data_IF_120841376020
#
_entry.id   IF_120841376020
#
_cell.length_a   1.000
_cell.length_b   1.000
_cell.length_c   1.000
_cell.angle_alpha   90.00
_cell.angle_beta   90.00
_cell.angle_gamma   90.00
#
_symmetry.space_group_name_H-M   'P 1'
#
loop_
_entity.id
_entity.type
_entity.pdbx_description
1 polymer ?
#
# COMPACT_ATOMS: atom_id res chain seq x y z
N UNK A 1 14.83 15.51 -11.04
CA UNK A 1 15.01 16.08 -9.49
C UNK A 1 14.59 14.39 -8.47
N UNK A 2 15.64 14.92 -7.65
CA UNK A 2 14.88 13.40 -6.73
C UNK A 2 15.22 13.81 -5.49
N UNK A 3 14.63 13.30 -4.34
CA UNK A 3 14.61 13.45 -2.75
C UNK A 3 14.33 12.25 -2.36
N UNK A 4 15.93 11.50 -1.62
CA UNK A 4 16.45 10.87 -0.80
C UNK A 4 16.00 10.52 0.56
N UNK A 5 15.17 11.05 1.20
CA UNK A 5 14.40 10.82 2.01
C UNK A 5 13.18 10.27 2.03
N UNK A 6 12.09 10.63 1.24
CA UNK A 6 10.65 10.28 0.48
C UNK A 6 11.16 8.80 -1.16
N UNK A 7 12.47 8.98 -0.72
CA UNK A 7 12.82 7.69 -2.24
C UNK A 7 12.14 7.84 -3.71
N UNK A 8 11.55 9.36 -3.86
CA UNK A 8 10.95 9.96 -5.02
C UNK A 8 12.27 10.44 -6.23
N UNK A 9 11.99 9.76 -7.11
CA UNK A 9 12.93 10.22 -8.15
C UNK A 9 11.56 10.83 -9.61
N UNK A 10 12.11 12.00 -10.08
CA UNK A 10 11.05 13.12 -11.11
C UNK A 10 12.02 13.64 -11.99
N UNK A 11 11.22 13.18 -13.01
CA UNK A 11 11.66 14.20 -14.19
C UNK A 11 11.39 15.98 -14.34
N UNK A 12 10.45 15.98 -13.39
CA UNK A 12 9.93 17.28 -13.41
C UNK A 12 10.23 17.75 -11.89
N UNK A 13 10.11 19.56 -11.21
CA UNK A 13 10.64 19.84 -10.15
C UNK A 13 10.22 19.57 -9.12
N UNK A 14 10.44 19.12 -7.72
CA UNK A 14 10.39 18.71 -6.34
C UNK A 14 10.30 20.36 -5.86
N UNK A 15 9.15 20.41 -4.93
CA UNK A 15 8.87 21.42 -3.75
C UNK A 15 9.22 21.08 -2.76
N UNK A 16 9.53 21.10 -1.85
CA UNK A 16 9.33 21.03 -0.55
C UNK A 16 8.21 21.57 0.19
N UNK A 17 7.20 20.93 1.18
CA UNK A 17 5.99 22.14 1.34
C UNK A 17 7.06 22.83 2.71
N UNK A 18 6.44 24.37 3.43
CA UNK A 18 6.61 24.69 4.33
C UNK A 18 7.13 23.71 5.47
N UNK A 19 8.43 23.96 6.07
CA UNK A 19 8.41 22.94 7.29
C UNK A 19 8.80 21.67 6.92
N UNK A 20 9.14 21.26 5.46
CA UNK A 20 9.57 20.29 4.90
C UNK A 20 8.94 18.65 5.78
N UNK A 21 7.38 18.63 5.68
CA UNK A 21 6.82 17.44 6.39
C UNK A 21 7.12 16.53 5.83
N UNK A 22 7.57 14.97 6.13
CA UNK A 22 8.28 14.15 5.84
C UNK A 22 6.95 12.93 4.85
N UNK A 23 5.65 13.54 5.16
CA UNK A 23 4.76 12.75 4.75
C UNK A 23 4.37 12.83 3.35
N UNK A 24 4.56 13.90 2.40
CA UNK A 24 4.25 14.27 1.01
C UNK A 24 5.87 15.48 0.70
N UNK A 25 5.83 15.45 -0.66
CA UNK A 25 6.20 16.92 -1.31
C UNK A 25 5.27 17.43 -2.69
N UNK A 26 5.56 18.47 -2.98
CA UNK A 26 4.90 18.68 -4.21
C UNK A 26 6.20 18.32 -5.84
N UNK A 27 5.17 17.88 -6.87
CA UNK A 27 5.55 17.99 -7.90
C UNK A 27 5.44 19.11 -9.02
N UNK A 28 6.05 19.85 -9.51
CA UNK A 28 5.47 20.87 -10.58
C UNK A 28 5.26 20.50 -11.82
N UNK A 29 4.17 20.28 -12.22
CA UNK A 29 3.62 19.66 -13.14
C UNK A 29 3.72 20.44 -14.63
N UNK A 30 3.55 21.79 -14.21
CA UNK A 30 3.27 22.98 -14.96
C UNK A 30 3.68 24.79 -14.18
N UNK A 31 3.96 25.32 -14.21
CA UNK A 31 4.51 26.61 -13.96
C UNK A 31 2.88 27.23 -12.96
N UNK A 32 3.21 26.57 -11.82
CA UNK A 32 2.12 26.83 -11.09
C UNK A 32 1.15 26.17 -9.98
N UNK A 33 1.23 24.99 -11.03
CA UNK A 33 0.57 23.61 -11.12
C UNK A 33 1.31 22.17 -10.30
N UNK A 34 0.66 22.28 -9.40
CA UNK A 34 1.07 20.79 -8.16
C UNK A 34 0.46 19.43 -7.87
N UNK A 35 1.22 18.88 -7.51
CA UNK A 35 0.57 17.30 -7.41
C UNK A 35 1.25 16.74 -5.99
N UNK A 36 0.80 16.72 -5.06
CA UNK A 36 0.94 16.50 -3.64
C UNK A 36 1.40 14.96 -3.78
N UNK A 37 2.51 14.25 -3.82
CA UNK A 37 3.36 12.97 -3.66
C UNK A 37 3.43 12.57 -2.63
N UNK A 38 3.43 11.23 -1.64
CA UNK A 38 3.75 10.62 -0.97
C UNK A 38 3.93 9.33 -1.41
N UNK A 39 4.66 8.65 -0.47
CA UNK A 39 5.30 7.64 -0.78
C UNK A 39 5.84 6.69 0.56
N UNK A 40 5.50 5.29 0.75
CA UNK A 40 5.58 4.57 2.09
C UNK A 40 6.44 3.28 1.81
N UNK A 41 7.00 2.77 2.64
CA UNK A 41 7.19 1.64 3.17
C UNK A 41 7.05 0.81 4.22
N UNK A 42 5.79 0.64 4.47
CA UNK A 42 5.49 -0.05 5.75
C UNK A 42 6.18 -0.94 6.71
N UNK A 43 5.78 -1.62 7.77
CA UNK A 43 6.66 -2.75 8.31
C UNK A 43 6.21 -3.82 7.53
N UNK A 44 7.44 -4.51 7.40
CA UNK A 44 6.93 -5.62 6.42
C UNK A 44 6.78 -7.32 7.58
N UNK A 45 7.43 -7.16 8.72
CA UNK A 45 7.25 -8.03 9.54
C UNK A 45 5.62 -8.17 10.16
N UNK A 46 5.79 -9.67 10.63
CA UNK A 46 3.80 -10.64 11.16
C UNK A 46 3.11 -10.36 9.97
N UNK A 47 3.48 -11.04 8.70
CA UNK A 47 2.73 -10.52 7.65
C UNK A 47 1.54 -11.14 7.99
N UNK A 48 0.09 -10.47 7.54
CA UNK A 48 -1.01 -11.24 7.71
C UNK A 48 -1.28 -11.76 7.10
N UNK A 49 -1.25 -12.28 5.68
CA UNK A 49 -2.05 -13.04 5.13
C UNK A 49 -0.91 -14.48 5.43
N UNK A 50 0.26 -14.66 5.80
CA UNK A 50 0.96 -15.27 6.26
C UNK A 50 0.28 -16.14 7.65
N UNK A 51 -0.19 -15.12 8.38
CA UNK A 51 -1.00 -15.39 9.54
C UNK A 51 -2.08 -16.44 9.55
N UNK A 52 -2.88 -15.51 8.57
CA UNK A 52 -4.15 -16.03 8.18
C UNK A 52 -4.00 -17.42 7.54
N UNK A 53 -2.93 -17.88 6.85
CA UNK A 53 -3.11 -19.16 6.11
C UNK A 53 -2.43 -20.48 7.26
N UNK A 54 -1.93 -19.43 8.18
CA UNK A 54 -0.99 -20.90 9.39
C UNK A 54 -2.41 -20.60 10.71
N UNK A 55 -3.37 -20.07 10.75
CA UNK A 55 -4.74 -20.57 11.31
C UNK A 55 -5.21 -19.32 12.39
N UNK A 56 -4.35 -18.36 11.89
CA UNK A 56 -4.77 -17.08 13.27
C UNK A 56 -6.45 -16.65 13.15
N UNK A 57 -6.79 -16.23 13.66
CA UNK A 57 -8.03 -15.76 13.39
C UNK A 57 -8.62 -14.26 13.12
N UNK A 58 -8.96 -13.83 12.31
CA UNK A 58 -9.27 -12.65 11.50
C UNK A 58 -9.23 -11.62 12.28
N UNK A 59 -9.94 -12.00 13.60
CA UNK A 59 -9.41 -11.01 15.07
C UNK A 59 -8.03 -10.72 14.77
N UNK A 60 -6.97 -11.75 15.19
CA UNK A 60 -5.59 -11.61 15.53
C UNK A 60 -4.88 -11.15 14.23
N UNK A 61 -5.38 -11.87 12.88
CA UNK A 61 -4.84 -10.71 11.87
C UNK A 61 -4.72 -9.05 11.88
N UNK A 62 -6.43 -8.93 12.16
CA UNK A 62 -6.55 -7.09 12.65
C UNK A 62 -6.12 -6.46 13.81
N UNK A 63 -5.77 -7.38 14.62
CA UNK A 63 -5.27 -6.66 15.78
C UNK A 63 -3.40 -6.73 15.43
N UNK A 64 -3.00 -7.33 14.69
CA UNK A 64 -1.79 -7.38 13.92
C UNK A 64 -1.61 -6.43 13.31
N UNK A 65 -2.50 -5.86 12.37
CA UNK A 65 -2.02 -4.37 11.16
C UNK A 65 -2.36 -3.60 11.79
N UNK A 66 -3.39 -3.27 13.11
CA UNK A 66 -3.58 -2.14 13.52
C UNK A 66 -2.83 -1.96 14.36
N UNK A 67 -1.84 -2.50 14.69
CA UNK A 67 -0.83 -2.64 15.57
C UNK A 67 0.58 -2.13 14.82
N UNK A 68 0.73 -2.12 13.75
CA UNK A 68 1.91 -2.38 13.16
C UNK A 68 1.89 -1.25 11.74
N UNK A 69 0.79 -1.15 11.14
CA UNK A 69 0.94 -0.68 9.78
C UNK A 69 0.00 0.69 10.16
N UNK A 70 -1.34 0.27 10.28
CA UNK A 70 -1.90 1.66 10.80
C UNK A 70 -1.20 2.63 11.61
N UNK A 71 -0.79 2.40 12.47
CA UNK A 71 0.11 4.18 12.92
C UNK A 71 1.09 4.61 12.46
N UNK A 72 1.50 3.84 11.52
CA UNK A 72 2.50 4.21 10.32
C UNK A 72 2.13 4.82 8.93
N UNK A 73 0.66 4.12 8.31
CA UNK A 73 0.41 4.95 7.49
C UNK A 73 -0.73 6.09 7.57
N UNK A 74 -1.45 6.18 8.70
CA UNK A 74 -2.11 7.34 9.14
C UNK A 74 -1.41 9.08 8.50
N UNK A 75 -0.33 9.20 9.67
CA UNK A 75 0.24 10.63 8.88
C UNK A 75 0.05 10.76 7.94
N UNK A 76 0.42 9.85 6.62
CA UNK A 76 0.90 10.08 5.67
C UNK A 76 -0.83 10.22 4.77
N UNK A 77 -1.21 9.14 5.18
CA UNK A 77 -3.19 9.31 4.39
C UNK A 77 -3.66 10.60 5.23
N UNK A 78 -3.70 10.91 6.38
CA UNK A 78 -4.31 12.57 6.51
C UNK A 78 -3.40 13.56 5.91
N UNK A 79 -2.39 13.58 5.84
CA UNK A 79 -1.56 14.54 4.97
C UNK A 79 -2.00 14.54 4.09
N UNK A 80 -2.16 13.56 2.80
CA UNK A 80 -2.42 13.54 1.11
C UNK A 80 -3.51 13.76 1.27
N UNK A 81 -4.88 13.39 2.34
CA UNK A 81 -6.64 13.74 2.09
C UNK A 81 -6.34 14.91 2.73
N UNK A 82 -5.28 15.64 3.33
CA UNK A 82 -6.02 17.41 3.43
C UNK A 82 -5.52 17.96 2.08
N UNK A 83 -4.41 17.34 1.66
CA UNK A 83 -4.37 18.25 0.32
C UNK A 83 -5.31 17.97 -0.97
N UNK A 84 -5.89 16.99 -0.70
CA UNK A 84 -6.94 16.48 -1.80
C UNK A 84 -8.69 17.35 -1.51
N UNK A 85 -8.93 17.76 -0.18
CA UNK A 85 -9.72 18.49 0.37
C UNK A 85 -9.36 19.85 -0.12
N UNK A 86 -8.33 19.84 0.14
CA UNK A 86 -8.08 21.70 -0.31
C UNK A 86 -7.86 22.07 -1.69
N UNK A 87 -8.76 20.81 -2.86
CA UNK A 87 -8.45 20.64 -4.15
C UNK A 87 -7.33 20.61 -5.17
N UNK A 88 -6.12 20.25 -3.93
CA UNK A 88 -4.42 19.41 -4.83
C UNK A 88 -4.59 18.02 -5.45
N UNK A 89 -4.73 17.72 -6.43
CA UNK A 89 -4.63 16.12 -6.86
C UNK A 89 -3.20 15.51 -6.16
N UNK A 90 -3.41 14.64 -5.63
CA UNK A 90 -2.71 14.13 -4.98
C UNK A 90 -2.53 12.32 -4.75
N UNK A 91 -1.78 12.04 -4.57
CA UNK A 91 -0.77 10.36 -4.95
C UNK A 91 -0.31 9.90 -3.39
N UNK A 92 -0.96 8.97 -2.94
CA UNK A 92 -0.10 8.06 -2.30
C UNK A 92 0.48 6.47 -2.76
N UNK A 93 1.79 6.85 -2.43
CA UNK A 93 2.04 5.41 -3.53
C UNK A 93 3.18 4.29 -2.59
N UNK A 94 3.33 3.50 -2.97
CA UNK A 94 4.50 2.67 -2.21
C UNK A 94 4.26 1.37 -1.94
N UNK A 95 5.17 0.36 -1.14
CA UNK A 95 4.51 -0.49 -0.74
C UNK A 95 4.20 -0.95 0.84
N UNK A 96 2.95 -1.01 1.01
CA UNK A 96 1.86 -0.61 2.12
C UNK A 96 2.26 -2.25 2.79
N UNK A 97 3.09 -2.82 2.63
CA UNK A 97 3.00 -4.68 3.08
C UNK A 97 1.68 -4.83 3.80
N UNK A 98 0.68 -4.20 3.35
CA UNK A 98 -0.73 -4.64 3.76
C UNK A 98 -1.64 -4.99 2.62
N UNK A 99 -2.50 -5.97 2.45
CA UNK A 99 -3.44 -6.29 1.34
C UNK A 99 -4.64 -5.37 1.17
N UNK A 100 -5.30 -5.46 -0.03
CA UNK A 100 -6.29 -4.79 -0.18
C UNK A 100 -7.90 -5.47 0.47
N UNK A 101 -8.80 -4.54 1.12
CA UNK A 101 -9.77 -4.60 1.38
C UNK A 101 -10.53 -5.15 0.13
N UNK A 102 -10.14 -4.59 -0.69
CA UNK A 102 -11.20 -5.19 -2.23
C UNK A 102 -10.77 -6.38 -2.55
N UNK A 103 -9.41 -7.01 -2.44
CA UNK A 103 -8.76 -8.22 -2.77
C UNK A 103 -8.98 -9.39 -1.93
N UNK A 104 -9.40 -8.81 -0.69
CA UNK A 104 -9.60 -10.02 0.36
C UNK A 104 -11.28 -10.31 0.67
N UNK A 105 -11.97 -10.52 -0.14
CA UNK A 105 -13.38 -10.77 -0.28
C UNK A 105 -13.98 -11.92 -0.63
N UNK A 106 -15.27 -12.63 0.00
CA UNK A 106 -15.68 -14.03 -0.23
C UNK A 106 -15.48 -14.30 -1.58
N UNK A 107 -15.68 -13.31 -2.69
CA UNK A 107 -15.04 -14.31 -3.59
C UNK A 107 -13.85 -14.49 -3.98
N UNK A 108 -12.89 -14.33 -2.89
CA UNK A 108 -11.52 -14.63 -3.32
C UNK A 108 -11.28 -15.37 -2.35
N UNK A 109 -11.68 -16.26 -1.67
CA UNK A 109 -11.55 -17.23 -1.19
C UNK A 109 -11.39 -18.27 -1.39
N UNK A 110 -10.06 -19.40 -0.75
CA UNK A 110 -9.61 -20.61 -1.78
C UNK A 110 -9.41 -20.29 -3.40
N UNK A 111 -9.28 -18.80 -3.64
CA UNK A 111 -8.66 -19.20 -5.10
C UNK A 111 -6.75 -18.94 -4.97
N UNK A 112 -6.51 -18.12 -3.13
CA UNK A 112 -5.08 -18.83 -3.50
C UNK A 112 -4.81 -19.19 -1.95
N UNK A 113 -3.92 -19.75 -1.90
CA UNK A 113 -3.96 -20.48 -0.25
C UNK A 113 -3.69 -19.83 1.20
N UNK A 114 -3.66 -18.54 1.16
CA UNK A 114 -3.68 -17.49 1.86
C UNK A 114 -4.45 -17.34 2.25
N UNK A 115 -5.63 -17.00 1.60
CA UNK A 115 -7.22 -16.42 1.43
C UNK A 115 -8.39 -17.33 2.04
N UNK A 116 -8.31 -17.56 3.34
CA UNK A 116 -8.80 -18.64 4.12
C UNK A 116 -10.45 -18.42 4.30
N UNK A 117 -10.23 -16.54 4.42
CA UNK A 117 -11.46 -15.76 4.69
C UNK A 117 -11.03 -14.15 4.53
N UNK A 118 -12.52 -13.43 4.27
CA UNK A 118 -12.39 -12.68 3.84
C UNK A 118 -11.84 -11.14 4.87
N UNK A 119 -11.28 -10.39 4.67
CA UNK A 119 -10.01 -9.73 5.19
C UNK A 119 -10.47 -8.16 5.04
N UNK A 120 -11.15 -7.70 5.78
CA UNK A 120 -10.89 -6.02 5.97
C UNK A 120 -10.28 -5.04 6.01
N UNK A 121 -9.02 -5.55 5.36
CA UNK A 121 -7.42 -5.16 5.66
C UNK A 121 -7.59 -3.37 6.08
N UNK A 122 -7.22 -3.15 7.50
CA UNK A 122 -7.43 -2.42 8.29
C UNK A 122 -6.45 -0.86 7.66
N UNK A 123 -5.57 -1.04 6.74
CA UNK A 123 -4.40 -0.20 5.95
C UNK A 123 -5.32 0.80 4.97
N UNK A 124 -6.00 -0.38 4.17
CA UNK A 124 -6.66 0.13 2.77
C UNK A 124 -8.26 0.50 3.06
N UNK A 125 -8.50 0.05 4.36
CA UNK A 125 -9.94 0.29 4.57
C UNK A 125 -9.89 1.84 4.99
N UNK A 126 -8.50 2.28 6.11
CA UNK A 126 -8.25 3.74 6.69
C UNK A 126 -8.29 4.65 4.95
N UNK A 127 -7.71 4.63 4.24
CA UNK A 127 -7.62 5.20 2.76
C UNK A 127 -9.03 5.80 2.53
N UNK A 128 -10.00 4.28 2.20
CA UNK A 128 -10.79 4.12 1.47
C UNK A 128 -11.61 5.23 1.97
N UNK A 129 -11.93 5.49 3.63
CA UNK A 129 -12.74 6.15 4.34
C UNK A 129 -11.83 7.77 4.07
N UNK A 130 -10.77 7.94 3.90
CA UNK A 130 -10.38 9.60 3.90
C UNK A 130 -10.97 9.73 2.46
N UNK A 131 -11.34 9.04 1.17
CA UNK A 131 -11.59 9.38 0.23
C UNK A 131 -10.77 9.29 -0.90
N UNK A 132 -9.63 8.21 -0.70
CA UNK A 132 -8.72 7.65 -1.13
C UNK A 132 -9.39 6.77 -2.36
N UNK A 133 -9.39 6.65 -3.66
CA UNK A 133 -9.30 5.45 -4.74
C UNK A 133 -8.49 4.77 -5.30
N UNK A 134 -8.16 3.63 -4.79
CA UNK A 134 -7.82 2.29 -4.85
C UNK A 134 -7.54 2.08 -6.64
N UNK A 135 -6.56 2.97 -7.56
CA UNK A 135 -6.48 3.24 -8.79
C UNK A 135 -6.33 1.79 -9.64
N UNK A 136 -5.86 0.75 -9.26
CA UNK A 136 -5.73 -0.88 -9.78
C UNK A 136 -7.19 -1.14 -9.79
N UNK A 137 -7.81 -1.05 -8.72
CA UNK A 137 -8.76 -1.69 -8.11
C UNK A 137 -10.24 -0.85 -8.78
N UNK A 138 -9.96 0.28 -9.54
CA UNK A 138 -11.00 1.26 -10.15
C UNK A 138 -10.85 1.20 -11.65
N UNK A 139 -9.63 0.29 -12.43
CA UNK A 139 -9.88 0.03 -13.64
C UNK A 139 -9.78 -1.13 -13.97
N UNK A 140 -9.78 -2.30 -12.61
CA UNK A 140 -9.80 -3.63 -12.86
C UNK A 140 -10.42 -4.07 -11.54
N UNK A 141 -12.28 -4.09 -11.83
CA UNK A 141 -13.02 -4.25 -10.34
C UNK A 141 -13.04 -5.38 -10.28
N UNK A 142 -12.50 -6.59 -10.99
CA UNK A 142 -12.84 -8.26 -10.45
C UNK A 142 -11.70 -8.38 -10.03
N UNK A 143 -11.64 -8.92 -9.07
CA UNK A 143 -10.51 -9.24 -8.06
C UNK A 143 -9.83 -11.02 -7.89
N UNK A 144 -11.07 -11.76 -8.70
CA UNK A 144 -10.81 -12.94 -9.66
C UNK A 144 -10.15 -12.85 -10.49
N UNK A 145 -10.45 -11.91 -11.67
CA UNK A 145 -10.03 -12.23 -12.89
C UNK A 145 -8.47 -11.20 -12.89
N UNK A 146 -8.45 -10.51 -12.23
CA UNK A 146 -7.55 -9.25 -12.20
C UNK A 146 -7.18 -8.86 -11.09
N UNK A 147 -6.24 -10.16 -10.49
CA UNK A 147 -5.29 -10.49 -9.05
C UNK A 147 -4.67 -9.06 -8.85
N UNK A 148 -3.86 -9.07 -9.50
CA UNK A 148 -3.05 -7.42 -9.71
C UNK A 148 -1.76 -8.24 -8.34
N UNK A 149 -1.30 -9.26 -9.00
CA UNK A 149 -0.53 -9.41 -7.76
C UNK A 149 1.05 -8.80 -8.23
N UNK A 150 1.58 -7.88 -6.52
CA UNK A 150 2.49 -7.40 -6.67
C UNK A 150 3.96 -7.91 -5.83
N UNK A 151 3.50 -9.00 -4.84
CA UNK A 151 4.17 -9.62 -4.43
C UNK A 151 3.80 -10.91 -3.76
N UNK A 152 5.06 -12.18 -3.82
CA UNK A 152 6.82 -11.69 -4.63
C UNK A 152 6.75 -10.97 -6.03
N UNK A 153 6.82 -9.36 -5.88
CA UNK A 153 7.53 -9.50 -7.32
C UNK A 153 8.58 -10.64 -7.65
N UNK A 154 8.20 -10.44 -9.24
CA UNK A 154 9.12 -12.07 -9.99
C UNK A 154 10.21 -11.80 -10.17
N UNK A 155 11.04 -11.36 -9.62
CA UNK A 155 12.45 -11.04 -8.91
C UNK A 155 13.38 -12.40 -8.75
N UNK A 156 14.63 -12.28 -9.52
CA UNK A 156 15.49 -13.00 -9.72
C UNK A 156 15.83 -13.57 -8.11
N UNK A 157 16.17 -14.74 -7.59
CA UNK A 157 16.13 -15.17 -6.41
C UNK A 157 17.97 -14.40 -5.87
N UNK A 158 17.25 -14.30 -4.54
CA UNK A 158 19.21 -13.72 -4.19
C UNK A 158 19.90 -14.32 -3.97
N UNK A 159 20.73 -14.42 -4.56
CA UNK A 159 22.06 -15.45 -4.50
C UNK A 159 22.90 -15.26 -3.13
N UNK A 160 23.00 -14.51 -2.01
CA UNK A 160 23.72 -14.40 -0.46
C UNK A 160 22.75 -14.43 0.31
N UNK A 161 22.47 -15.25 0.45
CA UNK A 161 21.34 -15.40 1.80
C UNK A 161 20.48 -14.95 2.07
N UNK A 162 19.65 -13.96 0.95
CA UNK A 162 18.87 -13.03 1.27
C UNK A 162 17.69 -14.20 1.10
N UNK A 163 16.64 -13.46 1.77
CA UNK A 163 15.26 -14.38 1.62
C UNK A 163 14.98 -14.43 0.00
N UNK A 164 14.12 -15.87 -0.31
CA UNK A 164 13.27 -15.99 -1.65
C UNK A 164 12.40 -16.84 -1.46
N UNK A 165 11.05 -16.37 -2.25
CA UNK A 165 9.90 -16.75 -2.08
C UNK A 165 10.16 -18.16 -1.94
N UNK A 166 9.74 -19.18 -1.46
CA UNK A 166 9.59 -20.33 -1.75
C UNK A 166 8.56 -20.67 -2.82
N UNK A 167 7.94 -22.06 -3.18
CA UNK A 167 6.80 -22.62 -3.76
C UNK A 167 5.54 -21.85 -3.04
N UNK A 168 5.05 -22.03 -2.06
CA UNK A 168 4.10 -21.94 -1.12
C UNK A 168 4.39 -20.34 -0.44
N UNK A 169 4.98 -19.45 -0.98
CA UNK A 169 4.84 -18.21 -0.90
C UNK A 169 3.35 -17.38 -1.01
N UNK A 170 2.59 -16.83 0.10
CA UNK A 170 1.85 -15.74 -0.11
C UNK A 170 2.12 -15.15 -1.21
N UNK A 171 0.81 -14.58 -2.11
CA UNK A 171 1.05 -14.17 -3.39
C UNK A 171 -0.23 -12.88 -3.60
N UNK A 172 0.03 -11.58 -3.23
CA UNK A 172 -0.85 -10.49 -2.88
C UNK A 172 -0.69 -9.46 -3.57
N UNK A 173 -1.58 -8.27 -3.76
CA UNK A 173 -0.89 -7.00 -3.81
C UNK A 173 -0.95 -6.16 -2.86
N UNK A 174 -0.12 -5.67 -2.74
CA UNK A 174 0.36 -5.15 -1.31
C UNK A 174 1.19 -3.56 -1.45
#
# INVERSE_FOLDING_TARGET
YYDVRRQIVSRLPLIHASGDPMEYLYVEVAPGQVVGLGNVHLASGAYGPNRARTGDSMREVLSGERRLRVPQITPYAEAIARLGEAGTPSFLTGDFNSPSHLDWTDATVDTRPQIVYPVPWPVTELLAHLGFTDSYRHVHPDPVADPGLTWPSNRPSAKNGGWNPGKDAPEDRI
#
